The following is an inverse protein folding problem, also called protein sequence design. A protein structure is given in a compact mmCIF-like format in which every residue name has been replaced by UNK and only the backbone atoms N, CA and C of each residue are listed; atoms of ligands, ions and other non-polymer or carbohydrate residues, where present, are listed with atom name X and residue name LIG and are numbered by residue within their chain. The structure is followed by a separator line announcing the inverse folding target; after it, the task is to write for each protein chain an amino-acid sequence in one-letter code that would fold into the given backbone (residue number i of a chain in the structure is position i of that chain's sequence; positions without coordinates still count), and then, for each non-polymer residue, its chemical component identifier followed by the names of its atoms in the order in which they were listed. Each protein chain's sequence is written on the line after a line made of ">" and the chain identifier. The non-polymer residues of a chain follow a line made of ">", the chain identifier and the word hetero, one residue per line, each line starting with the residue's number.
data_IF_029041360420
#
_entry.id   IF_029041360420
#
_cell.length_a   1.000
_cell.length_b   1.000
_cell.length_c   1.000
_cell.angle_alpha   90.00
_cell.angle_beta   90.00
_cell.angle_gamma   90.00
#
_symmetry.space_group_name_H-M   'P 1'
#
loop_
_entity.id
_entity.type
_entity.pdbx_description
1 polymer ?
#
# COMPACT_ATOMS: atom_id res chain seq x y z
N UNK A 1 -58.27 21.03 -62.99
CA UNK A 1 -58.39 21.83 -62.03
C UNK A 1 -58.26 21.49 -60.80
N UNK A 2 -59.24 20.66 -60.47
CA UNK A 2 -59.65 19.94 -59.00
C UNK A 2 -58.69 19.00 -59.07
N UNK A 3 -58.04 18.14 -59.22
CA UNK A 3 -57.64 16.98 -59.66
C UNK A 3 -55.83 17.37 -59.47
N UNK A 4 -55.31 18.80 -60.29
CA UNK A 4 -53.74 19.13 -59.96
C UNK A 4 -54.33 20.01 -58.42
N UNK A 5 -55.36 20.53 -57.82
CA UNK A 5 -55.21 21.29 -56.34
C UNK A 5 -55.05 19.97 -55.51
N UNK A 6 -55.58 18.95 -55.76
CA UNK A 6 -55.68 17.86 -54.63
C UNK A 6 -54.11 17.50 -55.02
N UNK A 7 -53.22 17.24 -55.45
CA UNK A 7 -51.59 16.61 -56.11
C UNK A 7 -51.12 17.97 -55.26
N UNK A 8 -51.16 19.41 -55.82
CA UNK A 8 -50.46 20.35 -54.91
C UNK A 8 -50.67 20.22 -53.42
N UNK A 9 -51.90 20.14 -52.53
CA UNK A 9 -52.13 19.76 -51.42
C UNK A 9 -51.20 18.56 -51.42
N UNK A 10 -51.27 17.16 -51.55
CA UNK A 10 -50.22 16.25 -51.76
C UNK A 10 -48.72 16.58 -51.22
N UNK A 11 -48.28 17.60 -51.84
CA UNK A 11 -46.92 17.53 -52.26
C UNK A 11 -46.72 18.42 -51.18
N UNK A 12 -47.54 19.43 -50.45
CA UNK A 12 -47.17 20.77 -49.87
C UNK A 12 -47.26 19.82 -48.68
N UNK A 13 -48.08 18.79 -47.91
CA UNK A 13 -47.59 18.28 -46.59
C UNK A 13 -46.84 17.05 -47.47
N UNK A 14 -46.30 16.55 -47.62
CA UNK A 14 -45.20 15.99 -47.80
C UNK A 14 -43.68 16.38 -47.97
N UNK A 15 -43.62 17.90 -48.73
CA UNK A 15 -42.57 18.62 -48.19
C UNK A 15 -42.79 19.16 -46.74
N UNK A 16 -43.97 19.41 -46.50
CA UNK A 16 -43.44 19.63 -45.17
C UNK A 16 -43.28 18.93 -43.60
N UNK A 17 -43.60 17.32 -44.19
CA UNK A 17 -43.12 16.14 -43.33
C UNK A 17 -41.29 16.04 -43.53
N UNK A 18 -40.90 16.03 -45.12
CA UNK A 18 -39.27 15.80 -45.02
C UNK A 18 -38.82 17.31 -44.59
N UNK A 19 -39.07 18.56 -44.57
CA UNK A 19 -38.44 19.61 -43.86
C UNK A 19 -38.58 19.23 -42.24
N UNK A 20 -39.35 18.79 -41.47
CA UNK A 20 -39.44 18.42 -39.96
C UNK A 20 -38.63 17.46 -39.73
N UNK A 21 -38.85 16.36 -41.05
CA UNK A 21 -37.68 14.90 -40.51
C UNK A 21 -35.93 15.71 -40.62
N UNK A 22 -35.81 16.37 -41.69
CA UNK A 22 -33.93 17.08 -42.07
C UNK A 22 -33.90 17.82 -41.18
N UNK A 23 -35.04 18.86 -39.92
CA UNK A 23 -34.51 18.98 -38.68
C UNK A 23 -34.25 18.48 -37.88
N UNK A 24 -34.88 17.05 -37.49
CA UNK A 24 -35.01 16.09 -36.43
C UNK A 24 -33.21 15.55 -36.94
N UNK A 25 -33.35 14.98 -38.11
CA UNK A 25 -31.53 14.73 -38.12
C UNK A 25 -30.99 15.64 -38.04
N UNK A 26 -30.66 16.95 -37.81
CA UNK A 26 -30.02 18.03 -38.06
C UNK A 26 -29.46 18.05 -36.19
N UNK A 27 -30.83 17.97 -35.35
CA UNK A 27 -30.26 17.77 -34.07
C UNK A 27 -30.09 16.77 -34.14
N UNK A 28 -30.42 15.50 -33.93
CA UNK A 28 -29.38 14.49 -33.88
C UNK A 28 -28.35 14.09 -34.28
N UNK A 29 -27.91 14.30 -35.46
CA UNK A 29 -26.22 14.79 -35.53
C UNK A 29 -25.68 15.68 -34.87
N UNK A 30 -26.26 17.03 -34.13
CA UNK A 30 -25.47 17.83 -33.26
C UNK A 30 -25.38 16.73 -32.03
N UNK A 31 -25.89 16.29 -31.46
CA UNK A 31 -25.88 15.57 -30.51
C UNK A 31 -25.44 14.41 -30.51
N UNK A 32 -25.13 13.64 -31.81
CA UNK A 32 -23.93 12.85 -31.84
C UNK A 32 -22.88 13.22 -32.10
N UNK A 33 -22.72 14.52 -32.35
CA UNK A 33 -21.32 14.88 -32.50
C UNK A 33 -20.67 15.56 -31.04
N UNK A 34 -21.79 15.98 -30.02
CA UNK A 34 -21.31 16.16 -28.58
C UNK A 34 -20.47 14.54 -27.90
N UNK A 35 -21.61 13.82 -28.36
CA UNK A 35 -21.07 12.42 -27.39
C UNK A 35 -20.22 11.85 -28.10
N UNK A 36 -20.06 11.72 -29.69
CA UNK A 36 -18.55 11.31 -29.85
C UNK A 36 -17.13 12.35 -28.84
N UNK A 37 -17.45 13.65 -28.81
CA UNK A 37 -16.43 14.36 -28.62
C UNK A 37 -16.59 13.87 -26.78
N UNK A 38 -17.36 13.97 -26.38
CA UNK A 38 -17.58 13.66 -24.90
C UNK A 38 -17.26 12.14 -24.40
N UNK A 39 -17.06 11.20 -25.57
CA UNK A 39 -16.80 9.92 -25.53
C UNK A 39 -14.65 10.24 -25.59
N UNK A 40 -14.72 11.01 -26.26
CA UNK A 40 -13.22 10.89 -26.61
C UNK A 40 -12.17 11.25 -25.54
N UNK A 41 -12.90 12.63 -24.90
CA UNK A 41 -12.16 13.12 -23.90
C UNK A 41 -12.05 12.17 -22.31
N UNK A 42 -13.66 11.49 -22.28
CA UNK A 42 -13.32 10.35 -21.48
C UNK A 42 -12.21 8.87 -21.77
N UNK A 43 -11.95 8.75 -23.03
CA UNK A 43 -11.05 7.54 -22.88
C UNK A 43 -9.90 8.36 -23.06
N UNK A 44 -9.97 9.39 -23.18
CA UNK A 44 -8.46 10.05 -23.13
C UNK A 44 -8.02 10.07 -21.47
N UNK A 45 -9.17 11.02 -20.57
CA UNK A 45 -8.67 10.69 -19.47
C UNK A 45 -8.70 9.09 -19.16
N UNK A 46 -9.49 7.95 -19.55
CA UNK A 46 -9.61 6.60 -18.79
C UNK A 46 -8.15 6.29 -18.96
N UNK A 47 -7.23 6.80 -20.49
CA UNK A 47 -6.28 5.86 -20.94
C UNK A 47 -5.05 7.03 -19.22
N UNK A 48 -5.25 8.51 -19.39
CA UNK A 48 -3.98 9.07 -18.41
C UNK A 48 -4.04 8.13 -16.88
N UNK A 49 -5.91 8.26 -16.04
CA UNK A 49 -5.62 7.05 -15.60
C UNK A 49 -5.00 5.79 -15.10
N UNK A 50 -5.13 5.05 -16.10
CA UNK A 50 -4.62 3.72 -16.40
C UNK A 50 -2.68 4.19 -16.43
N UNK A 51 -2.33 5.04 -16.88
CA UNK A 51 -1.04 5.30 -17.15
C UNK A 51 -0.03 5.57 -15.56
N UNK A 52 -0.94 6.53 -14.76
CA UNK A 52 -0.63 7.13 -13.59
C UNK A 52 -0.58 6.00 -12.87
N UNK A 53 -1.96 5.28 -12.55
CA UNK A 53 -1.85 3.89 -11.93
C UNK A 53 -0.58 3.00 -11.91
N UNK A 54 -0.64 2.53 -13.25
CA UNK A 54 0.62 1.75 -13.67
C UNK A 54 2.10 2.65 -12.84
N UNK A 55 1.94 3.82 -13.41
CA UNK A 55 3.49 4.40 -12.82
C UNK A 55 3.57 4.66 -11.33
N UNK A 56 2.74 4.68 -10.72
CA UNK A 56 2.57 4.73 -9.18
C UNK A 56 2.71 3.36 -8.40
N UNK A 57 2.04 2.13 -9.56
CA UNK A 57 2.85 1.22 -8.87
C UNK A 57 4.23 0.84 -8.80
N UNK A 58 4.87 1.01 -10.00
CA UNK A 58 6.13 0.66 -10.40
C UNK A 58 6.80 1.71 -9.33
N UNK A 59 6.50 2.75 -9.51
CA UNK A 59 7.12 3.26 -8.03
C UNK A 59 6.93 2.90 -6.65
N UNK A 60 5.87 2.66 -6.13
CA UNK A 60 5.90 1.57 -5.15
C UNK A 60 6.67 0.17 -4.94
N UNK A 61 6.79 -0.35 -5.55
CA UNK A 61 7.50 -1.53 -6.03
C UNK A 61 8.82 -1.29 -5.99
N UNK A 62 8.92 -0.26 -6.69
CA UNK A 62 10.70 -0.13 -6.35
C UNK A 62 11.42 0.28 -5.06
N UNK A 63 10.33 1.35 -4.74
CA UNK A 63 10.69 1.68 -3.05
C UNK A 63 10.50 0.27 -1.98
N UNK A 64 9.01 -0.35 -1.85
CA UNK A 64 9.47 -1.27 -1.34
C UNK A 64 10.40 -2.42 -1.58
N UNK A 65 10.99 -2.51 -2.69
CA UNK A 65 12.38 -3.16 -3.08
C UNK A 65 13.44 -2.76 -2.21
N UNK A 66 13.63 -1.28 -2.54
CA UNK A 66 14.79 -0.89 -1.99
C UNK A 66 14.58 -0.29 -0.76
N UNK A 67 14.10 -0.16 -0.12
CA UNK A 67 13.86 0.14 1.69
C UNK A 67 13.34 -1.60 2.27
N UNK A 68 12.60 -2.07 2.15
CA UNK A 68 12.55 -4.05 2.25
C UNK A 68 13.51 -4.67 3.06
N UNK A 69 14.63 -4.77 2.03
CA UNK A 69 16.01 -5.33 1.88
C UNK A 69 16.92 -5.20 3.22
N UNK A 70 17.34 -3.67 2.95
CA UNK A 70 18.10 -3.83 4.22
C UNK A 70 17.86 -3.57 5.60
N UNK A 71 15.97 -3.71 5.58
CA UNK A 71 15.47 -3.38 6.83
C UNK A 71 15.48 -4.78 7.11
N UNK A 72 14.83 -5.72 6.35
CA UNK A 72 14.60 -7.19 6.47
C UNK A 72 16.27 -7.92 6.86
N UNK A 73 17.38 -7.83 6.49
CA UNK A 73 18.67 -7.80 7.15
C UNK A 73 18.90 -7.14 8.17
N UNK A 74 18.86 -6.11 8.25
CA UNK A 74 18.70 -5.80 9.79
C UNK A 74 17.84 -6.34 10.72
N UNK A 75 16.62 -6.72 10.38
CA UNK A 75 15.71 -7.36 11.20
C UNK A 75 16.36 -8.89 11.83
N UNK A 76 16.74 -9.16 10.57
CA UNK A 76 17.41 -10.95 10.74
C UNK A 76 18.15 -10.78 11.76
N UNK A 77 19.37 -10.17 11.81
CA UNK A 77 20.45 -9.90 13.03
C UNK A 77 19.95 -9.32 14.20
N UNK A 78 18.83 -9.03 14.31
CA UNK A 78 18.32 -8.34 15.76
C UNK A 78 17.14 -9.54 15.95
N UNK A 79 16.36 -10.25 15.17
CA UNK A 79 15.94 -11.78 15.62
C UNK A 79 17.01 -12.58 16.23
N UNK A 80 17.98 -12.85 15.06
CA UNK A 80 18.68 -13.95 15.70
C UNK A 80 19.40 -13.68 17.49
N UNK A 81 19.66 -12.37 17.22
CA UNK A 81 20.33 -12.02 18.31
C UNK A 81 19.31 -11.99 19.76
N UNK A 82 18.04 -12.05 19.51
CA UNK A 82 17.13 -12.41 20.63
C UNK A 82 16.63 -13.72 20.82
N UNK A 83 16.19 -14.46 19.93
CA UNK A 83 15.89 -15.55 20.14
C UNK A 83 16.96 -17.00 19.79
N UNK A 84 18.07 -16.97 19.04
CA UNK A 84 19.59 -17.53 18.73
C UNK A 84 19.11 -17.88 17.45
N UNK A 85 18.04 -17.71 16.67
CA UNK A 85 17.51 -18.75 15.46
C UNK A 85 17.40 -17.22 14.36
N UNK A 86 17.59 -17.67 13.31
CA UNK A 86 17.35 -17.12 11.74
C UNK A 86 16.06 -16.85 11.79
N UNK A 87 15.47 -15.59 11.39
CA UNK A 87 14.42 -15.19 11.02
C UNK A 87 14.05 -15.72 9.40
N UNK A 88 14.17 -17.08 9.30
CA UNK A 88 13.61 -17.58 7.82
C UNK A 88 12.32 -17.82 7.96
N UNK A 89 11.69 -17.82 9.01
CA UNK A 89 10.15 -18.17 9.23
C UNK A 89 9.21 -16.94 9.06
N UNK A 90 10.06 -15.63 9.03
CA UNK A 90 9.27 -14.45 9.04
C UNK A 90 9.59 -13.54 7.36
N UNK A 91 8.40 -13.10 7.02
CA UNK A 91 8.13 -12.01 5.90
C UNK A 91 7.69 -10.72 5.91
N UNK A 92 8.76 -10.17 5.58
CA UNK A 92 8.01 -8.28 5.53
C UNK A 92 7.02 -8.61 3.85
N UNK A 93 5.62 -8.06 4.36
CA UNK A 93 4.84 -7.64 2.72
C UNK A 93 5.69 -6.15 2.81
N UNK A 94 5.33 -5.75 1.42
CA UNK A 94 5.70 -4.26 0.96
C UNK A 94 4.79 -3.31 1.65
N UNK A 95 3.72 -3.41 2.20
CA UNK A 95 3.21 -2.60 3.53
C UNK A 95 3.91 -3.17 5.11
N UNK A 96 4.64 -3.54 4.62
CA UNK A 96 5.57 -3.81 6.35
C UNK A 96 5.10 -4.54 7.23
N UNK A 97 3.84 -5.07 6.92
CA UNK A 97 3.12 -6.07 7.70
C UNK A 97 4.37 -7.51 7.96
N UNK A 98 4.35 -7.49 9.07
CA UNK A 98 5.29 -8.53 9.42
C UNK A 98 4.18 -10.16 9.69
N UNK A 99 4.41 -11.16 8.69
CA UNK A 99 4.17 -12.43 8.71
C UNK A 99 5.20 -13.59 8.98
N UNK A 100 4.90 -14.34 10.10
CA UNK A 100 5.48 -15.74 10.33
C UNK A 100 4.81 -16.73 9.85
N UNK A 101 5.90 -17.50 9.51
CA UNK A 101 5.55 -18.59 8.93
C UNK A 101 5.42 -20.24 10.01
N UNK A 102 4.46 -20.52 10.22
CA UNK A 102 4.38 -21.91 11.04
C UNK A 102 3.48 -22.83 9.88
N UNK A 103 4.00 -23.89 10.57
CA UNK A 103 3.96 -25.28 9.73
C UNK A 103 3.12 -25.22 8.22
N UNK A 104 4.22 -24.33 7.29
CA UNK A 104 4.05 -23.84 5.89
C UNK A 104 3.02 -22.92 5.94
N UNK A 105 2.79 -22.33 6.74
CA UNK A 105 1.57 -21.23 6.66
C UNK A 105 1.58 -19.70 7.08
N UNK A 106 1.47 -18.88 6.38
CA UNK A 106 1.86 -17.55 6.99
C UNK A 106 0.56 -16.93 7.96
N UNK A 107 0.97 -16.69 9.09
CA UNK A 107 0.16 -15.90 10.15
C UNK A 107 0.72 -14.80 10.07
N UNK A 108 -0.38 -13.84 10.16
CA UNK A 108 -0.60 -12.27 10.87
C UNK A 108 0.16 -12.57 12.39
N UNK A 109 1.04 -11.40 12.79
CA UNK A 109 1.08 -11.11 14.01
C UNK A 109 0.30 -10.77 15.27
N UNK A 110 -1.08 -10.86 14.90
CA UNK A 110 -1.67 -10.75 15.72
C UNK A 110 -2.33 -11.78 16.37
N UNK A 111 -1.93 -13.52 15.37
CA UNK A 111 -2.06 -14.57 15.83
C UNK A 111 -0.80 -15.18 16.85
N UNK A 112 0.23 -14.77 17.17
CA UNK A 112 1.00 -15.38 17.89
C UNK A 112 0.91 -15.13 19.67
N UNK A 113 2.20 -15.82 20.34
CA UNK A 113 2.14 -15.64 21.38
C UNK A 113 2.76 -13.81 21.73
N UNK A 114 2.16 -13.44 22.85
CA UNK A 114 2.73 -11.94 22.80
C UNK A 114 4.08 -11.88 22.92
N UNK A 115 4.84 -12.61 23.72
CA UNK A 115 6.10 -12.67 23.75
C UNK A 115 6.75 -12.66 22.00
N UNK A 116 6.30 -13.34 21.55
CA UNK A 116 7.03 -13.36 19.82
C UNK A 116 6.56 -12.42 19.54
N UNK A 117 5.21 -11.79 19.35
CA UNK A 117 5.26 -10.59 18.81
C UNK A 117 5.78 -9.17 19.34
N UNK A 118 5.88 -9.29 20.74
CA UNK A 118 6.95 -8.54 21.28
C UNK A 118 8.30 -8.15 20.78
N UNK A 119 8.85 -9.74 20.71
CA UNK A 119 10.38 -9.90 20.22
C UNK A 119 10.02 -9.27 18.47
N UNK A 120 9.23 -9.50 17.57
CA UNK A 120 9.44 -9.23 16.05
C UNK A 120 8.68 -7.80 15.94
N UNK A 121 8.04 -7.08 17.07
CA UNK A 121 7.65 -5.49 17.08
C UNK A 121 9.04 -4.47 17.61
N UNK A 122 9.78 -5.28 18.19
CA UNK A 122 10.76 -4.49 18.88
C UNK A 122 11.76 -4.59 17.38
N UNK A 123 11.96 -5.94 17.25
CA UNK A 123 13.35 -6.24 15.88
C UNK A 123 12.94 -5.40 15.05
N UNK A 124 11.59 -5.22 14.16
CA UNK A 124 11.29 -4.45 13.06
C UNK A 124 11.45 -2.94 13.83
N UNK A 125 11.23 -2.56 14.08
CA UNK A 125 11.07 -0.72 14.72
C UNK A 125 12.20 -0.70 14.40
N UNK A 126 13.83 -1.11 15.40
CA UNK A 126 14.63 -1.14 15.46
C UNK A 126 15.39 -1.44 13.91
N UNK A 127 15.27 -2.49 13.20
CA UNK A 127 15.50 -2.35 11.63
C UNK A 127 14.95 -1.18 10.46
N UNK A 128 14.37 -0.86 11.10
CA UNK A 128 13.59 0.40 10.19
C UNK A 128 14.41 1.71 10.72
N UNK A 129 14.38 1.77 11.66
CA UNK A 129 16.03 3.26 12.01
C UNK A 129 16.94 2.70 11.85
N UNK A 130 17.31 1.91 11.94
CA UNK A 130 18.58 1.35 11.52
C UNK A 130 18.91 1.47 9.61
N UNK A 131 18.10 1.21 9.38
CA UNK A 131 18.17 1.81 7.98
C UNK A 131 17.52 3.16 7.59
N UNK A 132 16.62 3.80 8.02
CA UNK A 132 16.58 5.13 7.84
C UNK A 132 17.44 5.80 8.00
N UNK A 133 18.41 5.99 9.33
CA UNK A 133 18.81 6.71 10.31
C UNK A 133 20.72 5.89 9.60
N UNK A 134 21.17 6.45 8.98
CA UNK A 134 22.35 5.85 8.38
C UNK A 134 24.07 6.40 8.52
N UNK A 135 23.64 7.97 9.27
CA UNK A 135 24.87 8.70 9.69
C UNK A 135 24.64 9.08 10.93
N UNK A 136 23.60 10.05 11.01
CA UNK A 136 22.97 10.45 12.61
C UNK A 136 21.99 9.50 13.25
N UNK A 137 22.54 8.86 14.40
CA UNK A 137 21.49 7.81 15.19
C UNK A 137 20.54 8.88 16.11
N UNK A 138 18.90 8.61 15.76
CA UNK A 138 18.40 8.85 16.93
C UNK A 138 18.59 8.37 18.14
N UNK A 139 18.22 9.06 19.54
CA UNK A 139 17.90 7.83 20.67
C UNK A 139 16.69 7.44 20.65
N UNK A 140 17.01 6.03 21.32
CA UNK A 140 15.78 5.62 21.28
C UNK A 140 15.08 5.20 22.84
N UNK A 141 13.68 5.55 22.61
CA UNK A 141 12.96 5.49 23.96
C UNK A 141 11.85 3.92 23.90
N UNK A 142 12.59 3.21 25.14
CA UNK A 142 12.08 1.90 25.10
C UNK A 142 11.41 1.79 26.26
N UNK A 143 9.83 1.92 26.68
CA UNK A 143 8.89 1.74 27.54
C UNK A 143 8.40 0.03 27.87
N UNK A 144 9.00 -0.31 28.56
CA UNK A 144 8.62 -1.99 29.18
C UNK A 144 8.91 -2.79 27.85
N UNK A 145 9.69 -2.67 26.73
CA UNK A 145 9.17 -3.12 25.36
C UNK A 145 9.01 -5.04 25.65
N UNK A 146 9.77 -5.12 26.64
CA UNK A 146 9.72 -7.17 26.76
C UNK A 146 8.85 -7.46 27.70
N UNK A 147 7.72 -7.24 28.11
CA UNK A 147 6.66 -7.08 29.20
C UNK A 147 6.32 -8.39 29.04
N UNK A 148 6.14 -9.37 28.39
CA UNK A 148 5.67 -10.90 28.23
C UNK A 148 6.82 -11.76 27.43
N UNK A 149 8.05 -11.21 27.70
CA UNK A 149 8.99 -12.30 27.22
C UNK A 149 8.96 -13.55 28.48
N UNK A 150 9.57 -14.68 28.61
CA UNK A 150 9.90 -15.58 28.78
C UNK A 150 11.78 -15.28 29.85
N UNK A 151 12.14 -16.23 30.40
CA UNK A 151 13.30 -16.10 31.25
C UNK A 151 14.61 -16.07 29.66
N UNK A 152 14.32 -17.05 29.27
CA UNK A 152 15.29 -17.36 28.19
C UNK A 152 15.14 -16.54 27.32
N UNK A 153 13.99 -15.89 26.09
CA UNK A 153 14.12 -15.22 25.57
C UNK A 153 14.55 -13.26 26.29
N UNK A 154 13.96 -13.16 27.69
CA UNK A 154 14.38 -12.25 28.19
C UNK A 154 16.22 -11.89 28.64
N UNK A 155 17.29 -12.77 28.55
CA UNK A 155 18.12 -13.40 28.11
C UNK A 155 18.76 -12.85 26.97
N UNK A 156 18.35 -13.24 25.93
CA UNK A 156 18.38 -12.82 24.16
C UNK A 156 18.21 -10.85 24.46
N UNK A 157 17.13 -10.83 24.77
CA UNK A 157 16.50 -9.50 25.13
C UNK A 157 17.76 -8.29 25.87
N UNK A 158 18.18 -8.77 26.56
CA UNK A 158 19.33 -7.97 27.00
C UNK A 158 20.10 -7.70 26.37
N UNK A 159 20.95 -8.87 25.55
CA UNK A 159 22.00 -8.62 25.03
C UNK A 159 21.80 -8.06 23.18
N UNK A 160 20.53 -8.08 22.98
CA UNK A 160 20.08 -6.89 21.71
C UNK A 160 20.24 -5.84 22.39
N UNK A 161 19.79 -4.97 23.35
CA UNK A 161 19.79 -3.88 23.70
C UNK A 161 21.21 -3.62 23.98
N UNK A 162 21.66 -4.36 24.67
CA UNK A 162 23.42 -4.38 24.99
C UNK A 162 23.89 -3.82 23.43
N UNK A 163 23.77 -4.32 22.60
CA UNK A 163 24.31 -4.40 21.30
C UNK A 163 24.29 -3.41 20.42
N UNK A 164 22.69 -3.17 20.85
CA UNK A 164 22.30 -2.01 20.20
C UNK A 164 22.49 -0.31 20.64
N UNK A 165 22.71 -0.56 22.04
CA UNK A 165 23.52 1.05 22.50
C UNK A 165 24.88 0.99 22.35
N UNK A 166 25.42 -0.31 21.56
CA UNK A 166 27.04 0.30 21.02
C UNK A 166 26.88 1.48 19.80
N UNK A 167 25.48 1.46 19.30
CA UNK A 167 24.83 2.73 18.11
C UNK A 167 24.17 3.78 18.21
N UNK A 168 23.34 3.79 19.37
CA UNK A 168 22.18 4.44 19.74
C UNK A 168 22.04 4.41 21.39
N UNK A 169 21.68 6.00 21.58
CA UNK A 169 21.53 6.14 22.96
C UNK A 169 20.23 5.84 23.63
N UNK A 170 19.98 4.58 24.19
CA UNK A 170 18.68 3.98 24.65
C UNK A 170 18.12 4.49 25.93
N UNK A 171 17.00 5.43 25.98
CA UNK A 171 16.34 5.68 27.46
C UNK A 171 15.21 4.41 27.40
N UNK A 172 15.53 2.87 28.46
CA UNK A 172 15.02 1.87 28.66
C UNK A 172 14.27 2.09 30.27
N UNK A 173 12.70 2.14 30.19
CA UNK A 173 12.50 2.15 31.15
C UNK A 173 11.61 0.95 31.48
N UNK A 174 11.58 0.13 32.39
CA UNK A 174 10.50 -0.58 33.18
C UNK A 174 10.14 -0.85 34.46
N UNK A 175 8.89 -1.63 35.14
CA UNK A 175 8.47 -1.26 36.25
C UNK A 175 8.70 -2.86 36.87
N UNK A 176 9.70 -3.68 36.16
CA UNK A 176 10.34 -5.07 37.01
C UNK A 176 11.50 -5.19 36.66
N UNK A 177 12.36 -5.65 38.34
CA UNK A 177 13.30 -5.73 38.72
C UNK A 177 14.27 -6.62 37.92
N UNK A 178 13.87 -7.55 37.49
CA UNK A 178 13.76 -8.83 36.88
C UNK A 178 14.24 -8.40 34.95
N UNK A 179 13.98 -7.07 34.41
CA UNK A 179 14.08 -6.48 33.29
C UNK A 179 14.99 -5.41 33.23
N UNK A 180 15.37 -4.95 34.24
CA UNK A 180 16.71 -4.37 34.32
C UNK A 180 17.49 -4.80 33.61
N UNK A 181 18.61 -3.61 32.87
CA UNK A 181 19.36 -4.25 31.85
C UNK A 181 20.97 -4.38 33.00
#
# INVERSE_FOLDING_TARGET
>A
YMAENMRLGEYARELAELKLRRQEIAVVKASLADKKKALEDDLHRYELNVKAYELLGEARDTFAVGHSVPVMAAFDRYYECVTGEHAGNVQAAPDMTIRYREQGMYRDSQTLSSGLADILGVCVRVAIVDSMYQDEKPMLIMDDPFVNLDDRNMAGAKKFVEKISEKYQILYFTCSQNRVL
#
